data_IF_069128440722
#
_entry.id   IF_069128440722
#
_cell.length_a   1.000
_cell.length_b   1.000
_cell.length_c   1.000
_cell.angle_alpha   90.00
_cell.angle_beta   90.00
_cell.angle_gamma   90.00
#
_symmetry.space_group_name_H-M   'P 1'
#
loop_
_entity.id
_entity.type
_entity.pdbx_description
1 polymer ?
#
# COMPACT_ATOMS: atom_id res chain seq x y z
N UNK A 1 -3.45 13.48 -5.21
CA UNK A 1 -3.57 12.97 -3.53
C UNK A 1 -5.13 12.56 -3.61
N UNK A 2 -5.22 11.04 -2.81
CA UNK A 2 -6.11 10.18 -2.31
C UNK A 2 -7.29 10.75 -1.87
N UNK A 3 -8.36 11.26 -2.43
CA UNK A 3 -9.05 11.80 -1.38
C UNK A 3 -10.05 10.85 -0.07
N UNK A 4 -10.39 11.75 1.04
CA UNK A 4 -10.55 11.45 1.92
C UNK A 4 -11.68 10.20 1.96
N UNK A 5 -12.76 10.40 0.89
CA UNK A 5 -13.85 9.84 0.30
C UNK A 5 -13.90 8.43 -0.17
N UNK A 6 -12.85 7.93 -0.63
CA UNK A 6 -12.04 7.17 -1.06
C UNK A 6 -11.51 6.31 -0.27
N UNK A 7 -10.76 6.85 0.57
CA UNK A 7 -10.00 5.51 2.14
C UNK A 7 -11.30 5.26 2.81
N UNK A 8 -11.79 6.23 3.23
CA UNK A 8 -13.08 5.79 4.61
C UNK A 8 -13.92 5.08 4.25
N UNK A 9 -14.65 4.53 3.36
CA UNK A 9 -15.22 3.53 2.34
C UNK A 9 -14.20 2.24 2.56
N UNK A 10 -12.85 1.95 2.44
CA UNK A 10 -12.14 0.95 2.21
C UNK A 10 -11.72 0.44 3.65
N UNK A 11 -11.42 1.44 4.55
CA UNK A 11 -10.84 1.41 5.74
C UNK A 11 -12.17 0.39 6.76
N UNK A 12 -13.37 0.87 6.42
CA UNK A 12 -14.74 0.69 6.84
C UNK A 12 -15.30 -0.92 6.78
N UNK A 13 -15.07 -0.69 4.92
CA UNK A 13 -15.25 -2.30 4.91
C UNK A 13 -14.12 -3.45 5.39
N UNK A 14 -12.78 -2.91 5.76
CA UNK A 14 -11.85 -3.70 5.97
C UNK A 14 -12.16 -4.66 8.06
N UNK A 15 -13.00 -3.10 8.55
CA UNK A 15 -13.01 -3.09 10.09
C UNK A 15 -14.37 -3.92 10.37
N UNK A 16 -14.79 -3.22 9.62
CA UNK A 16 -16.43 -3.30 10.15
C UNK A 16 -17.19 -4.48 9.57
N UNK A 17 -17.12 -4.82 8.34
CA UNK A 17 -17.50 -5.75 7.55
C UNK A 17 -16.56 -6.83 7.00
N UNK A 18 -15.51 -6.87 7.31
CA UNK A 18 -14.93 -8.31 7.45
C UNK A 18 -14.10 -8.48 8.45
N UNK A 19 -14.39 -8.05 9.46
CA UNK A 19 -13.97 -8.55 10.47
C UNK A 19 -11.85 -7.89 10.86
N UNK A 20 -11.58 -7.21 10.17
CA UNK A 20 -10.01 -6.85 10.41
C UNK A 20 -10.14 -5.87 11.35
N UNK A 21 -8.91 -6.20 12.20
CA UNK A 21 -8.81 -5.34 13.23
C UNK A 21 -7.58 -3.94 12.95
N UNK A 22 -7.17 -4.20 11.33
CA UNK A 22 -6.48 -3.00 11.50
C UNK A 22 -7.03 -2.24 10.30
N UNK A 23 -7.31 -1.05 10.49
CA UNK A 23 -8.13 0.07 9.16
C UNK A 23 -7.03 0.36 8.09
N UNK A 24 -5.44 0.29 8.76
CA UNK A 24 -4.31 0.36 7.48
C UNK A 24 -4.90 -0.13 6.36
N UNK A 25 -4.60 0.85 5.42
CA UNK A 25 -4.77 0.34 4.02
C UNK A 25 -3.47 -0.46 3.57
N UNK A 26 -3.31 -1.72 2.83
CA UNK A 26 -1.80 -2.09 2.07
C UNK A 26 -1.92 -1.03 1.05
N UNK A 27 -0.58 -1.78 0.34
CA UNK A 27 0.04 -0.74 -0.81
C UNK A 27 -0.86 -1.07 -1.37
N UNK A 28 -1.43 -1.87 -1.71
CA UNK A 28 -2.07 -2.00 -3.10
C UNK A 28 -3.46 -1.84 -3.16
N UNK A 29 -4.19 -1.76 -1.72
CA UNK A 29 -5.53 -0.71 -1.70
C UNK A 29 -5.31 0.54 -1.78
N UNK A 30 -4.66 0.84 -1.45
CA UNK A 30 -3.75 2.21 -1.60
C UNK A 30 -3.81 2.52 -3.01
N UNK A 31 -3.16 1.68 -3.88
CA UNK A 31 -3.01 1.97 -5.28
C UNK A 31 -4.01 2.18 -6.12
N UNK A 32 -5.26 1.42 -5.86
CA UNK A 32 -6.53 0.59 -5.98
C UNK A 32 -7.05 2.40 -5.54
N UNK A 33 -7.11 2.88 -4.66
CA UNK A 33 -7.53 3.89 -4.50
C UNK A 33 -7.40 5.35 -5.21
N UNK A 34 -6.02 5.31 -5.47
CA UNK A 34 -4.98 6.17 -6.17
C UNK A 34 -5.72 6.37 -7.28
N UNK A 35 -6.06 5.05 -7.42
CA UNK A 35 -6.36 5.09 -9.21
C UNK A 35 -7.88 5.54 -9.66
N UNK A 36 -8.73 5.34 -8.70
CA UNK A 36 -10.32 6.35 -8.58
C UNK A 36 -9.88 7.22 -8.18
N UNK A 37 -8.73 8.09 -7.32
CA UNK A 37 -9.18 8.90 -7.00
C UNK A 37 -8.27 10.20 -8.54
N UNK A 38 -7.56 9.41 -9.26
CA UNK A 38 -7.48 10.08 -10.51
C UNK A 38 -8.64 10.22 -11.54
N UNK A 39 -9.40 9.84 -10.91
CA UNK A 39 -10.86 10.35 -12.20
C UNK A 39 -11.48 11.34 -11.71
N UNK A 40 -10.66 12.17 -10.47
CA UNK A 40 -11.56 13.17 -10.59
C UNK A 40 -10.58 14.49 -10.13
N UNK A 41 -9.05 13.91 -9.95
CA UNK A 41 -7.95 14.88 -9.43
C UNK A 41 -6.90 14.35 -10.47
N UNK A 42 -6.26 15.67 -10.90
CA UNK A 42 -5.29 15.76 -11.58
C UNK A 42 -3.95 15.55 -11.02
N UNK A 43 -3.82 15.93 -9.48
CA UNK A 43 -2.72 15.39 -8.33
C UNK A 43 -3.04 14.18 -8.78
N UNK A 44 -3.61 13.33 -8.39
CA UNK A 44 -3.55 11.77 -8.36
C UNK A 44 -3.61 10.93 -9.78
N UNK A 45 -3.67 11.82 -10.68
CA UNK A 45 -3.48 11.04 -12.25
C UNK A 45 -2.31 11.39 -12.12
N UNK A 46 -1.24 12.76 -12.26
CA UNK A 46 -0.15 13.12 -12.07
C UNK A 46 0.87 12.22 -11.28
N UNK A 47 0.17 11.67 -10.26
CA UNK A 47 0.56 10.48 -9.26
C UNK A 47 1.13 8.95 -9.61
N UNK A 48 -0.18 9.10 -10.17
CA UNK A 48 -0.30 7.41 -10.91
C UNK A 48 0.57 7.32 -12.01
N UNK A 49 0.74 8.26 -12.83
CA UNK A 49 1.63 8.22 -13.91
C UNK A 49 2.88 8.14 -14.06
N UNK A 50 3.44 8.79 -12.53
CA UNK A 50 4.54 8.39 -12.05
C UNK A 50 5.24 7.12 -11.55
N UNK A 51 3.82 5.73 -11.51
CA UNK A 51 4.59 4.56 -11.11
C UNK A 51 6.00 3.96 -11.71
N UNK A 52 6.11 3.67 -13.05
CA UNK A 52 6.73 3.22 -14.10
C UNK A 52 8.12 4.07 -13.67
N UNK A 53 8.22 5.11 -13.01
CA UNK A 53 9.69 5.74 -12.59
C UNK A 53 10.22 4.79 -11.00
N UNK A 54 9.23 4.45 -10.47
CA UNK A 54 9.73 3.33 -9.73
C UNK A 54 10.77 2.28 -9.73
N UNK A 55 10.50 1.91 -10.95
CA UNK A 55 11.36 0.30 -11.62
C UNK A 55 12.66 0.85 -11.15
N UNK A 56 13.39 -0.20 -10.50
CA UNK A 56 14.88 0.00 -10.16
C UNK A 56 15.55 0.75 -9.15
N UNK A 57 13.93 1.46 -8.28
CA UNK A 57 14.36 2.15 -7.19
C UNK A 57 14.41 1.30 -5.81
N UNK A 58 15.48 1.82 -4.94
CA UNK A 58 16.09 1.19 -4.00
C UNK A 58 14.91 1.36 -2.81
N UNK A 59 14.18 0.87 -1.90
CA UNK A 59 13.47 0.63 -1.14
C UNK A 59 13.86 0.04 -0.04
N UNK A 60 13.73 0.36 1.53
CA UNK A 60 14.60 0.16 2.70
C UNK A 60 13.56 0.12 3.66
N UNK A 61 12.98 -0.84 4.29
CA UNK A 61 12.24 -0.80 5.53
C UNK A 61 12.74 -1.82 6.91
N UNK A 62 12.07 -0.54 7.68
CA UNK A 62 13.05 -1.05 9.21
C UNK A 62 12.18 -2.16 9.88
N UNK A 63 11.33 -2.83 9.38
CA UNK A 63 10.75 -4.39 9.20
C UNK A 63 10.46 -5.03 8.20
N UNK A 64 10.41 -6.62 8.16
CA UNK A 64 10.15 -7.76 7.64
C UNK A 64 8.74 -6.88 6.90
N UNK A 65 8.84 -6.43 5.47
CA UNK A 65 7.05 -6.40 5.07
C UNK A 65 6.28 -7.36 5.18
N UNK A 66 4.64 -7.10 5.22
CA UNK A 66 3.60 -8.12 4.23
C UNK A 66 4.30 -9.02 3.64
N UNK A 67 3.37 -10.08 3.03
CA UNK A 67 3.84 -10.23 1.84
C UNK A 67 2.90 -10.01 0.52
N UNK A 68 1.92 -9.08 0.95
CA UNK A 68 1.01 -8.40 0.07
C UNK A 68 1.52 -7.12 -0.23
N UNK A 69 2.59 -6.29 0.64
CA UNK A 69 3.21 -5.17 0.51
C UNK A 69 4.51 -5.44 -0.25
N UNK A 70 5.37 -6.38 0.10
CA UNK A 70 6.32 -7.24 -0.23
C UNK A 70 6.63 -7.20 -1.94
N UNK A 71 5.11 -8.25 -2.29
CA UNK A 71 4.44 -8.49 -3.82
C UNK A 71 4.28 -6.86 -4.53
N UNK A 72 3.77 -6.36 -4.00
CA UNK A 72 3.17 -5.01 -4.82
C UNK A 72 4.51 -4.47 -4.78
N UNK A 73 5.49 -4.35 -4.36
CA UNK A 73 6.98 -3.80 -4.36
C UNK A 73 7.80 -4.04 -5.13
N UNK A 74 7.62 -5.70 -5.61
CA UNK A 74 7.98 -6.20 -7.10
C UNK A 74 7.06 -6.54 -8.20
N UNK A 75 6.24 -5.91 -7.67
CA UNK A 75 5.25 -5.82 -9.06
C UNK A 75 5.50 -4.32 -9.45
N UNK A 76 5.89 -3.60 -8.97
CA UNK A 76 6.63 -2.15 -9.15
C UNK A 76 8.06 -2.09 -9.65
N UNK A 77 8.39 -3.21 -9.83
CA UNK A 77 9.51 -2.92 -9.96
C UNK A 77 10.80 -2.92 -9.02
N UNK A 78 10.71 -2.84 -8.02
CA UNK A 78 11.44 -1.83 -6.77
C UNK A 78 12.79 -2.90 -6.47
N UNK A 79 13.65 -2.17 -6.15
CA UNK A 79 14.78 -3.62 -4.80
C UNK A 79 14.23 -2.78 -3.77
N UNK A 80 13.56 -3.81 -3.03
CA UNK A 80 13.52 -3.94 -1.26
C UNK A 80 14.65 -4.67 -0.97
N UNK A 81 14.84 -4.12 0.22
CA UNK A 81 15.50 -4.69 1.88
C UNK A 81 14.66 -4.26 2.84
N UNK A 82 15.07 -5.52 3.80
CA UNK A 82 14.38 -5.24 5.42
C UNK A 82 15.50 -5.26 6.39
N UNK A 83 15.20 -4.80 7.31
CA UNK A 83 16.09 -5.29 8.81
C UNK A 83 15.42 -6.54 9.25
N UNK A 84 15.75 -7.66 9.28
CA UNK A 84 15.45 -8.66 9.69
C UNK A 84 14.73 -8.41 11.76
N UNK A 85 13.32 -7.61 11.47
CA UNK A 85 12.47 -7.31 12.57
C UNK A 85 11.04 -7.15 11.87
N UNK A 86 9.91 -8.43 12.97
CA UNK A 86 8.69 -8.27 12.49
C UNK A 86 7.90 -7.18 13.57
N UNK A 87 7.12 -6.47 12.12
CA UNK A 87 6.14 -5.29 12.66
C UNK A 87 5.09 -5.49 14.26
N UNK A 88 5.56 -6.84 14.34
CA UNK A 88 4.87 -7.37 15.65
C UNK A 88 5.31 -7.91 16.19
N UNK A 89 5.41 -8.28 17.73
CA UNK A 89 5.62 -9.54 18.51
C UNK A 89 5.08 -10.91 18.40
N UNK A 90 4.32 -10.93 17.09
CA UNK A 90 3.97 -12.79 16.73
C UNK A 90 5.07 -12.44 15.71
N UNK A 91 5.27 -13.98 15.97
CA UNK A 91 6.15 -14.94 15.04
C UNK A 91 5.94 -15.12 13.51
N UNK A 92 4.46 -14.45 13.44
CA UNK A 92 4.24 -15.16 11.82
C UNK A 92 3.37 -13.83 11.46
N UNK A 93 3.43 -13.40 9.96
CA UNK A 93 2.71 -12.70 9.17
C UNK A 93 1.58 -13.27 8.55
N UNK A 94 0.21 -13.65 8.78
CA UNK A 94 -0.85 -13.85 8.29
C UNK A 94 -1.26 -12.72 6.71
#
# INVERSE_FOLDING_TARGET
>A
MIAPAVIEPISRLKVDALGGRNPRLHTDETLIALAISAVTSDVAAKGLAQLSKLEKCEMHSSVILSQVDSDMARKLGMNLTCEPEYETKQLYHK
#
